data_IF_738460925041
#
_entry.id   IF_738460925041
#
_cell.length_a   1.000
_cell.length_b   1.000
_cell.length_c   1.000
_cell.angle_alpha   90.00
_cell.angle_beta   90.00
_cell.angle_gamma   90.00
#
_symmetry.space_group_name_H-M   'P 1'
#
loop_
_entity.id
_entity.type
_entity.pdbx_description
1 polymer ?
#
# COMPACT_ATOMS: atom_id res chain seq x y z
N UNK A 1 73.46 -76.01 -62.23
CA UNK A 1 74.68 -75.01 -61.08
C UNK A 1 74.71 -73.39 -62.21
N UNK A 2 75.10 -72.81 -61.55
CA UNK A 2 74.50 -71.22 -62.36
C UNK A 2 74.15 -70.80 -62.53
N UNK A 3 73.80 -69.18 -63.22
CA UNK A 3 73.93 -68.13 -61.79
C UNK A 3 73.17 -66.98 -62.84
N UNK A 4 71.91 -66.42 -62.69
CA UNK A 4 71.85 -64.79 -62.62
C UNK A 4 72.10 -63.72 -64.16
N UNK A 5 71.15 -63.02 -64.44
CA UNK A 5 70.47 -61.57 -63.85
C UNK A 5 69.64 -61.17 -64.35
N UNK A 6 69.24 -60.00 -63.75
CA UNK A 6 67.48 -59.49 -63.91
C UNK A 6 67.42 -58.11 -65.31
N UNK A 7 66.45 -57.98 -66.13
CA UNK A 7 65.93 -57.65 -66.77
C UNK A 7 65.41 -56.28 -66.48
N UNK A 8 65.67 -54.80 -66.43
CA UNK A 8 65.25 -53.52 -65.95
C UNK A 8 63.79 -53.45 -66.53
N UNK A 9 62.84 -52.86 -65.83
CA UNK A 9 61.71 -52.54 -66.27
C UNK A 9 61.59 -50.16 -65.75
N UNK A 10 61.90 -49.73 -67.04
CA UNK A 10 61.89 -48.41 -66.70
C UNK A 10 60.41 -48.15 -66.85
N UNK A 11 60.07 -47.22 -65.12
CA UNK A 11 58.85 -46.55 -65.04
C UNK A 11 59.20 -44.81 -65.93
N UNK A 12 58.81 -44.54 -66.65
CA UNK A 12 58.92 -43.34 -67.68
C UNK A 12 57.41 -42.50 -66.41
N UNK A 13 57.97 -41.85 -65.09
CA UNK A 13 57.09 -40.88 -64.65
C UNK A 13 57.53 -39.50 -65.97
N UNK A 14 55.93 -39.35 -66.40
CA UNK A 14 55.69 -38.09 -66.95
C UNK A 14 55.79 -37.04 -65.50
N UNK A 15 56.65 -36.40 -65.86
CA UNK A 15 56.87 -34.96 -65.01
C UNK A 15 55.69 -33.89 -65.49
N UNK A 16 54.65 -33.74 -64.36
CA UNK A 16 54.08 -32.41 -64.63
C UNK A 16 54.29 -31.02 -64.56
N UNK A 17 53.57 -30.48 -65.40
CA UNK A 17 54.14 -29.37 -66.18
C UNK A 17 53.86 -27.71 -65.29
N UNK A 18 52.97 -28.47 -63.89
CA UNK A 18 52.40 -27.16 -63.25
C UNK A 18 53.78 -26.79 -62.02
N UNK A 19 53.98 -25.56 -61.78
CA UNK A 19 55.02 -25.49 -60.89
C UNK A 19 54.33 -25.81 -58.91
N UNK A 20 55.04 -26.39 -58.71
CA UNK A 20 54.67 -26.63 -57.54
C UNK A 20 53.84 -25.25 -56.51
N UNK A 21 52.36 -25.94 -56.34
CA UNK A 21 52.10 -24.88 -55.08
C UNK A 21 52.48 -25.13 -53.70
N UNK A 22 53.70 -25.28 -53.51
CA UNK A 22 54.12 -25.62 -52.09
C UNK A 22 54.28 -24.30 -51.20
N UNK A 23 53.69 -23.06 -51.78
CA UNK A 23 52.92 -22.35 -51.12
C UNK A 23 51.82 -22.65 -50.05
N UNK A 24 50.98 -23.25 -50.93
CA UNK A 24 49.54 -23.58 -49.82
C UNK A 24 50.09 -24.75 -48.54
N UNK A 25 51.30 -25.39 -49.01
CA UNK A 25 52.07 -26.69 -47.93
C UNK A 25 52.30 -25.91 -46.51
N UNK A 26 53.18 -24.30 -46.92
CA UNK A 26 52.98 -24.02 -45.92
C UNK A 26 52.00 -23.13 -44.94
N UNK A 27 51.29 -23.18 -45.57
CA UNK A 27 49.96 -22.56 -44.58
C UNK A 27 49.06 -23.75 -43.49
N UNK A 28 49.81 -24.93 -43.28
CA UNK A 28 49.07 -25.64 -42.32
C UNK A 28 48.53 -25.14 -41.08
N UNK A 29 48.93 -23.96 -40.84
CA UNK A 29 48.58 -23.00 -39.09
C UNK A 29 47.34 -22.65 -39.91
N UNK A 30 47.55 -22.54 -41.10
CA UNK A 30 45.86 -21.25 -41.08
C UNK A 30 44.20 -22.25 -41.11
N UNK A 31 44.40 -23.19 -41.11
CA UNK A 31 43.07 -23.97 -40.88
C UNK A 31 43.39 -24.21 -39.37
N UNK A 32 44.15 -23.88 -38.02
CA UNK A 32 44.49 -23.51 -37.15
C UNK A 32 43.72 -22.71 -36.55
N UNK A 33 44.43 -21.17 -37.02
CA UNK A 33 44.26 -20.04 -36.95
C UNK A 33 42.08 -19.80 -37.29
N UNK A 34 41.77 -20.44 -38.40
CA UNK A 34 40.63 -20.01 -38.72
C UNK A 34 39.70 -20.62 -37.87
N UNK A 35 40.13 -21.94 -37.51
CA UNK A 35 39.03 -22.67 -36.31
C UNK A 35 39.01 -22.00 -34.87
N UNK A 36 40.37 -21.68 -34.35
CA UNK A 36 40.30 -20.98 -33.27
C UNK A 36 39.91 -19.54 -33.35
N UNK A 37 39.80 -18.83 -34.31
CA UNK A 37 38.88 -17.42 -34.37
C UNK A 37 37.09 -17.91 -34.59
N UNK A 38 37.14 -18.76 -35.26
CA UNK A 38 35.44 -19.08 -35.13
C UNK A 38 35.20 -19.86 -33.81
N UNK A 39 35.93 -20.43 -33.32
CA UNK A 39 35.77 -20.65 -31.78
C UNK A 39 35.37 -19.56 -31.00
N UNK A 40 36.01 -18.49 -31.10
CA UNK A 40 36.48 -17.65 -30.23
C UNK A 40 35.52 -16.44 -30.61
N UNK A 41 35.05 -16.29 -31.47
CA UNK A 41 33.71 -15.28 -32.50
C UNK A 41 32.59 -16.29 -31.88
N UNK A 42 32.51 -17.48 -32.21
CA UNK A 42 31.35 -18.26 -31.32
C UNK A 42 31.22 -18.58 -29.78
N UNK A 43 32.29 -18.33 -29.28
CA UNK A 43 31.99 -18.28 -27.88
C UNK A 43 32.01 -16.84 -27.39
N UNK A 44 32.37 -16.06 -27.82
CA UNK A 44 31.94 -14.73 -27.34
C UNK A 44 30.54 -14.10 -27.78
N UNK A 45 29.85 -14.67 -29.02
CA UNK A 45 28.37 -14.61 -29.48
C UNK A 45 27.68 -14.97 -28.32
N UNK A 46 27.85 -16.90 -28.19
CA UNK A 46 27.18 -17.38 -27.04
C UNK A 46 27.12 -16.80 -25.66
N UNK A 47 28.47 -16.39 -25.66
CA UNK A 47 28.75 -15.63 -23.73
C UNK A 47 27.93 -14.56 -24.13
N UNK A 48 27.84 -13.47 -24.93
CA UNK A 48 26.80 -12.39 -24.96
C UNK A 48 25.25 -12.53 -24.92
N UNK A 49 24.80 -13.55 -25.84
CA UNK A 49 23.90 -14.14 -25.96
C UNK A 49 23.30 -14.57 -24.12
N UNK A 50 24.53 -15.49 -23.78
CA UNK A 50 24.08 -16.16 -22.39
C UNK A 50 24.01 -14.83 -21.16
N UNK A 51 24.85 -14.42 -21.37
CA UNK A 51 25.18 -13.17 -20.21
C UNK A 51 24.07 -12.14 -20.86
N UNK A 52 23.21 -11.72 -21.71
CA UNK A 52 22.01 -11.12 -21.89
C UNK A 52 20.97 -12.06 -21.62
N UNK A 53 20.72 -13.21 -21.62
CA UNK A 53 19.46 -13.82 -20.81
C UNK A 53 19.62 -14.10 -19.45
N UNK A 54 20.79 -14.27 -18.95
CA UNK A 54 21.30 -14.50 -17.58
C UNK A 54 20.77 -13.12 -16.87
N UNK A 55 20.85 -11.86 -17.28
CA UNK A 55 20.51 -10.37 -17.11
C UNK A 55 19.34 -10.66 -17.05
N UNK A 56 18.42 -10.79 -17.94
CA UNK A 56 17.13 -10.68 -18.44
C UNK A 56 16.02 -11.46 -16.89
N UNK A 57 16.62 -13.05 -17.34
CA UNK A 57 16.46 -13.73 -15.98
C UNK A 57 16.58 -13.18 -14.52
N UNK A 58 17.44 -12.69 -14.21
CA UNK A 58 17.91 -12.32 -12.58
C UNK A 58 16.95 -10.93 -12.85
N UNK A 59 17.00 -9.98 -13.55
CA UNK A 59 16.33 -8.75 -13.54
C UNK A 59 14.41 -9.61 -13.26
N UNK A 60 14.03 -10.44 -14.26
CA UNK A 60 12.91 -10.96 -14.02
C UNK A 60 12.67 -11.52 -12.73
N UNK A 61 13.88 -12.15 -12.22
CA UNK A 61 13.20 -12.68 -10.73
C UNK A 61 13.58 -11.82 -9.41
N UNK A 62 14.15 -10.52 -9.46
CA UNK A 62 14.22 -9.50 -9.08
C UNK A 62 12.87 -8.70 -8.98
N UNK A 63 12.42 -8.26 -9.96
CA UNK A 63 11.15 -7.90 -10.26
C UNK A 63 9.94 -8.53 -9.43
N UNK A 64 10.04 -10.15 -9.83
CA UNK A 64 9.10 -10.68 -9.15
C UNK A 64 9.04 -10.93 -7.93
N UNK A 65 10.26 -10.99 -7.01
CA UNK A 65 10.53 -11.10 -5.42
C UNK A 65 9.52 -9.85 -5.15
N UNK A 66 10.22 -7.90 -5.69
CA UNK A 66 9.79 -7.13 -5.31
C UNK A 66 8.46 -6.86 -5.06
N UNK A 67 8.33 -7.13 -6.48
CA UNK A 67 6.26 -7.28 -6.57
C UNK A 67 5.22 -8.35 -5.44
N UNK A 68 6.01 -9.33 -5.21
CA UNK A 68 5.61 -10.08 -3.87
C UNK A 68 5.72 -9.85 -2.86
N UNK A 69 7.08 -8.83 -2.65
CA UNK A 69 7.25 -8.50 -1.21
C UNK A 69 6.15 -7.11 -1.55
N UNK A 70 5.93 -6.48 -1.88
CA UNK A 70 4.67 -5.10 -1.89
C UNK A 70 3.62 -5.85 -1.60
N UNK A 71 3.11 -7.06 -2.63
CA UNK A 71 1.37 -7.76 -2.55
C UNK A 71 1.46 -7.93 -1.06
N UNK A 72 2.53 -8.84 -0.38
CA UNK A 72 2.56 -8.98 0.98
C UNK A 72 2.51 -8.13 1.91
N UNK A 73 2.90 -6.77 1.97
CA UNK A 73 3.23 -5.30 2.72
C UNK A 73 2.00 -5.44 2.34
N UNK A 74 1.54 -4.81 1.54
CA UNK A 74 -0.38 -4.61 0.61
C UNK A 74 -1.18 -5.70 1.66
N UNK A 75 -0.86 -6.55 1.98
CA UNK A 75 -1.72 -7.27 2.50
C UNK A 75 -2.11 -7.39 3.88
N UNK A 76 -0.61 -6.84 4.54
CA UNK A 76 -0.80 -6.79 5.81
C UNK A 76 -0.98 -5.32 6.17
N UNK A 77 -0.83 -4.39 5.67
CA UNK A 77 -1.73 -3.27 5.51
C UNK A 77 -3.38 -3.24 5.56
N UNK A 78 -3.82 -4.28 4.44
CA UNK A 78 -5.79 -4.26 4.72
C UNK A 78 -5.66 -4.78 5.92
N UNK A 79 -5.00 -6.02 6.23
CA UNK A 79 -5.42 -6.31 7.68
C UNK A 79 -4.98 -5.96 8.76
N UNK A 80 -4.42 -4.29 9.10
CA UNK A 80 -4.10 -3.92 9.94
C UNK A 80 -5.42 -2.67 9.79
N UNK A 81 -5.30 -1.80 8.52
CA UNK A 81 -6.27 -1.35 8.22
C UNK A 81 -8.29 -1.96 8.56
N UNK A 82 -7.97 -3.39 8.09
CA UNK A 82 -9.55 -3.77 8.61
C UNK A 82 -9.61 -3.95 10.29
N UNK A 83 -8.50 -4.41 11.38
CA UNK A 83 -8.63 -4.19 13.11
C UNK A 83 -8.45 -2.57 12.92
N UNK A 84 -8.17 -1.26 12.31
CA UNK A 84 -8.72 -0.40 12.33
C UNK A 84 -9.95 0.50 12.69
N UNK A 85 -10.65 -0.03 11.45
CA UNK A 85 -11.92 -0.36 10.78
C UNK A 85 -12.66 -0.95 12.50
N UNK A 86 -12.88 -2.01 12.30
CA UNK A 86 -13.42 -2.65 13.42
C UNK A 86 -13.05 -1.74 15.13
N UNK A 87 -12.00 -1.11 14.97
CA UNK A 87 -11.91 -0.50 16.04
C UNK A 87 -12.71 0.99 16.46
N UNK A 88 -12.66 1.49 15.12
CA UNK A 88 -13.18 2.71 14.74
C UNK A 88 -15.28 2.45 14.82
N UNK A 89 -15.76 1.21 14.66
CA UNK A 89 -17.06 0.97 14.95
C UNK A 89 -17.11 0.85 16.27
N UNK A 90 -16.26 0.10 17.12
CA UNK A 90 -16.50 0.15 18.93
C UNK A 90 -16.07 1.89 19.35
N UNK A 91 -15.67 2.68 18.67
CA UNK A 91 -15.33 4.08 18.97
C UNK A 91 -16.73 4.71 18.59
N UNK A 92 -17.53 4.12 17.74
CA UNK A 92 -18.65 5.26 17.33
C UNK A 92 -19.72 4.08 18.10
N UNK A 93 -19.71 3.30 18.66
CA UNK A 93 -20.92 2.73 18.88
C UNK A 93 -21.11 3.14 20.29
N UNK A 94 -20.02 3.94 21.02
CA UNK A 94 -20.07 4.66 22.44
C UNK A 94 -20.09 6.08 22.01
N UNK A 95 -19.67 6.66 21.02
CA UNK A 95 -19.73 8.27 20.75
C UNK A 95 -21.14 9.06 20.52
N UNK A 96 -21.56 8.12 19.15
CA UNK A 96 -23.17 8.29 18.85
C UNK A 96 -24.13 8.40 19.66
N UNK A 97 -24.61 7.64 20.24
CA UNK A 97 -25.10 7.29 21.12
C UNK A 97 -25.21 8.46 22.32
N UNK A 98 -24.07 8.64 22.94
CA UNK A 98 -23.82 9.75 23.78
C UNK A 98 -24.16 10.92 23.61
N UNK A 99 -23.60 11.72 21.65
CA UNK A 99 -23.58 12.56 21.21
C UNK A 99 -25.63 12.75 21.37
N UNK A 100 -26.02 11.65 21.13
CA UNK A 100 -27.74 12.34 20.54
C UNK A 100 -27.87 12.09 22.14
N UNK A 101 -27.89 11.20 23.05
CA UNK A 101 -28.23 11.31 24.19
C UNK A 101 -27.87 13.08 25.52
N UNK A 102 -26.61 13.27 25.07
CA UNK A 102 -26.85 14.59 25.63
C UNK A 102 -27.33 16.09 24.79
N UNK A 103 -27.18 15.78 23.34
CA UNK A 103 -28.04 16.94 22.88
C UNK A 103 -29.61 17.03 23.61
N UNK A 104 -30.03 15.77 23.33
CA UNK A 104 -31.82 15.11 23.74
C UNK A 104 -31.74 16.00 25.71
N UNK A 105 -30.79 15.29 25.85
CA UNK A 105 -30.36 16.35 27.45
C UNK A 105 -30.68 17.36 27.54
N UNK A 106 -29.65 18.08 26.76
CA UNK A 106 -29.55 19.30 26.67
C UNK A 106 -30.51 20.32 26.06
N UNK A 107 -31.62 19.57 25.13
CA UNK A 107 -32.71 20.25 24.21
C UNK A 107 -33.72 20.28 25.65
N UNK A 108 -34.04 19.06 26.40
CA UNK A 108 -34.91 18.82 27.57
C UNK A 108 -34.45 19.74 29.19
N UNK A 109 -33.14 19.86 29.12
CA UNK A 109 -32.90 20.93 30.01
C UNK A 109 -33.21 22.45 29.83
N UNK A 110 -32.95 22.58 27.87
CA UNK A 110 -34.01 23.92 28.44
C UNK A 110 -35.61 24.48 27.89
N UNK A 111 -35.73 22.94 28.28
CA UNK A 111 -37.13 23.16 28.33
C UNK A 111 -38.06 22.92 29.73
N UNK A 112 -37.04 23.16 31.03
CA UNK A 112 -36.84 23.08 32.22
C UNK A 112 -36.95 21.90 33.24
N UNK A 113 -36.32 20.33 32.06
CA UNK A 113 -36.67 19.48 32.60
C UNK A 113 -35.57 18.50 32.47
N UNK A 114 -34.49 18.84 33.21
CA UNK A 114 -33.30 17.93 33.03
C UNK A 114 -33.04 16.52 33.28
N UNK A 115 -32.68 15.81 32.32
CA UNK A 115 -32.56 14.87 32.37
C UNK A 115 -30.87 14.25 32.41
N UNK A 116 -30.56 13.61 33.51
CA UNK A 116 -29.28 13.08 32.64
C UNK A 116 -28.65 12.17 33.49
N UNK A 117 -28.07 10.86 32.35
CA UNK A 117 -28.17 9.34 32.35
C UNK A 117 -26.81 9.21 33.35
N UNK A 118 -27.07 7.98 34.78
CA UNK A 118 -26.04 7.15 35.01
C UNK A 118 -25.16 6.91 34.08
N UNK A 119 -25.00 6.26 32.69
CA UNK A 119 -24.64 5.80 31.85
C UNK A 119 -23.72 6.65 31.04
N UNK A 120 -24.60 8.17 31.11
CA UNK A 120 -23.66 9.24 30.71
C UNK A 120 -21.76 9.12 31.48
N UNK A 121 -21.95 9.04 32.43
CA UNK A 121 -21.16 9.63 33.34
C UNK A 121 -19.74 7.92 33.57
N UNK A 122 -20.00 7.01 32.59
CA UNK A 122 -19.36 6.13 32.53
C UNK A 122 -17.86 6.20 32.24
N UNK A 123 -16.80 6.10 33.05
CA UNK A 123 -15.50 6.08 32.49
C UNK A 123 -15.32 4.76 30.75
N UNK A 124 -14.65 5.61 29.68
CA UNK A 124 -14.38 4.83 28.16
C UNK A 124 -12.75 4.32 28.74
N UNK A 125 -12.88 2.88 28.20
CA UNK A 125 -11.07 2.51 28.39
C UNK A 125 -10.53 3.10 26.87
N UNK A 126 -9.24 4.09 27.19
CA UNK A 126 -8.67 4.62 26.32
C UNK A 126 -7.65 3.01 25.40
N UNK A 127 -7.88 2.54 24.45
CA UNK A 127 -6.81 2.01 23.93
C UNK A 127 -6.35 2.32 22.59
N UNK A 128 -4.89 2.43 22.22
CA UNK A 128 -4.67 2.74 21.04
C UNK A 128 -4.18 1.86 19.95
N UNK A 129 -5.12 1.70 19.00
CA UNK A 129 -4.59 0.88 18.00
C UNK A 129 -3.32 1.17 17.31
N UNK A 130 -3.35 -0.38 16.55
CA UNK A 130 -1.67 -0.22 15.84
C UNK A 130 -1.41 0.56 14.33
N UNK A 131 -1.59 1.89 14.99
CA UNK A 131 -1.66 3.08 14.14
C UNK A 131 0.03 3.62 13.42
N UNK A 132 0.74 3.05 13.91
CA UNK A 132 2.36 3.01 13.74
C UNK A 132 2.62 2.36 12.49
N UNK A 133 2.12 1.06 13.35
CA UNK A 133 2.35 -0.02 12.87
C UNK A 133 1.91 0.09 11.01
N UNK A 134 0.74 0.45 11.27
CA UNK A 134 -0.33 1.01 9.93
C UNK A 134 0.82 2.02 8.96
N UNK A 135 0.85 2.67 9.56
CA UNK A 135 1.91 4.01 8.87
C UNK A 135 2.90 3.50 8.55
N UNK A 136 3.47 2.75 9.68
CA UNK A 136 5.08 2.12 8.78
C UNK A 136 5.12 1.33 7.12
N UNK A 137 4.42 0.93 7.37
CA UNK A 137 3.97 0.01 6.42
C UNK A 137 3.69 0.47 5.39
N UNK A 138 2.82 1.65 5.22
CA UNK A 138 2.14 2.69 4.38
C UNK A 138 3.08 3.54 3.75
N UNK A 139 4.27 4.00 4.63
CA UNK A 139 5.02 4.65 3.84
C UNK A 139 6.75 4.40 3.43
N UNK A 140 6.66 2.82 3.90
CA UNK A 140 7.71 2.48 4.15
C UNK A 140 8.27 0.80 2.69
N UNK A 141 7.23 0.17 2.92
CA UNK A 141 6.98 -1.08 2.43
C UNK A 141 5.93 -1.02 1.27
N UNK A 142 5.19 -0.20 0.80
CA UNK A 142 4.23 -0.33 -0.24
C UNK A 142 4.36 1.25 -0.98
N UNK A 143 4.64 1.11 -2.49
CA UNK A 143 4.26 2.34 -3.45
C UNK A 143 3.34 2.84 -3.41
N UNK A 144 2.93 3.47 -2.26
CA UNK A 144 1.33 3.36 -1.99
C UNK A 144 1.09 4.69 -2.77
N UNK A 145 -0.33 4.70 -3.18
CA UNK A 145 -0.66 5.90 -4.18
C UNK A 145 -0.92 7.60 -2.96
N UNK A 146 -1.22 8.26 -3.63
CA UNK A 146 -1.05 9.51 -3.02
C UNK A 146 -2.37 9.65 -2.14
N UNK A 147 -3.88 9.12 -2.65
CA UNK A 147 -4.76 8.78 -1.82
C UNK A 147 -4.70 8.13 -0.41
N UNK A 148 -3.61 6.69 -0.65
CA UNK A 148 -3.39 6.03 0.57
C UNK A 148 -2.68 7.02 1.64
N UNK A 149 -1.77 7.49 1.14
CA UNK A 149 -0.56 8.19 1.75
C UNK A 149 -1.64 9.35 2.74
N UNK A 150 -2.34 9.96 2.05
CA UNK A 150 -3.26 11.17 2.92
C UNK A 150 -4.14 10.08 3.93
N UNK A 151 -4.95 9.20 3.56
CA UNK A 151 -5.78 8.11 3.91
C UNK A 151 -5.19 8.29 5.51
N UNK A 152 -3.71 7.76 5.56
CA UNK A 152 -3.12 7.14 6.75
C UNK A 152 -3.11 8.56 7.38
N UNK A 153 -2.58 9.45 6.30
CA UNK A 153 -2.28 10.70 7.62
C UNK A 153 -3.51 11.20 8.54
N UNK A 154 -4.58 11.52 7.24
CA UNK A 154 -6.03 11.22 8.16
C UNK A 154 -6.26 10.55 9.20
N UNK A 155 -5.93 9.45 8.96
CA UNK A 155 -6.39 8.01 10.50
C UNK A 155 -5.74 8.55 11.25
N UNK A 156 -4.74 8.70 11.16
CA UNK A 156 -3.59 9.07 12.73
C UNK A 156 -3.89 10.12 13.35
N UNK A 157 -4.07 11.71 12.83
CA UNK A 157 -4.65 12.24 13.29
C UNK A 157 -6.27 12.21 14.02
N UNK A 158 -6.84 11.46 13.57
CA UNK A 158 -7.95 10.99 13.93
C UNK A 158 -8.32 10.02 14.92
N UNK A 159 -7.10 9.58 15.01
CA UNK A 159 -7.06 8.37 16.06
C UNK A 159 -6.49 9.30 17.14
N UNK A 160 -5.46 9.88 17.11
CA UNK A 160 -5.08 10.60 18.51
C UNK A 160 -5.88 11.64 19.19
N UNK A 161 -6.57 12.39 17.86
CA UNK A 161 -8.04 12.98 18.21
C UNK A 161 -9.06 12.22 19.40
N UNK A 162 -9.50 11.53 19.08
CA UNK A 162 -10.30 10.09 19.66
C UNK A 162 -9.43 9.67 20.73
N UNK A 163 -8.34 9.15 20.74
CA UNK A 163 -8.05 8.79 22.40
C UNK A 163 -7.57 9.92 23.05
N UNK A 164 -7.12 11.27 22.86
CA UNK A 164 -6.99 12.69 23.64
C UNK A 164 -8.74 13.19 23.81
N UNK A 165 -9.66 13.04 23.01
CA UNK A 165 -11.06 12.99 23.89
C UNK A 165 -11.24 11.97 24.41
N UNK A 166 -11.27 10.73 24.70
CA UNK A 166 -11.98 9.54 25.46
C UNK A 166 -10.70 9.83 27.22
N UNK A 167 -9.68 10.53 26.69
CA UNK A 167 -8.65 10.82 28.05
C UNK A 167 -9.41 12.12 28.75
N UNK A 168 -9.31 13.22 28.15
CA UNK A 168 -9.58 14.40 28.50
C UNK A 168 -11.60 14.44 29.17
N UNK A 169 -12.34 13.30 28.41
CA UNK A 169 -13.49 12.86 29.16
C UNK A 169 -13.36 12.18 30.41
N UNK A 170 -12.56 11.12 30.19
CA UNK A 170 -12.59 10.44 31.79
C UNK A 170 -11.77 11.63 33.00
N UNK A 171 -10.84 12.37 32.07
CA UNK A 171 -10.48 13.20 33.81
C UNK A 171 -11.48 14.19 33.86
N UNK A 172 -12.02 14.73 33.16
CA UNK A 172 -13.54 15.51 33.36
C UNK A 172 -14.65 14.62 34.26
N UNK A 173 -14.87 13.02 34.13
CA UNK A 173 -15.75 12.82 34.50
C UNK A 173 -15.21 12.37 36.47
N UNK A 174 -13.75 12.21 36.65
CA UNK A 174 -13.45 12.43 38.07
C UNK A 174 -13.26 13.63 38.44
N UNK A 175 -13.69 14.93 37.63
CA UNK A 175 -13.91 16.21 38.30
C UNK A 175 -15.47 16.18 38.75
N UNK A 176 -16.23 15.77 38.24
CA UNK A 176 -17.88 15.22 38.22
C UNK A 176 -17.77 14.61 39.38
N UNK A 177 -17.27 13.37 39.27
CA UNK A 177 -17.20 12.58 40.53
C UNK A 177 -17.06 13.37 41.77
N UNK A 178 -15.61 13.84 41.66
CA UNK A 178 -14.99 14.45 43.18
C UNK A 178 -15.71 15.81 43.59
N UNK A 179 -16.58 16.23 43.00
CA UNK A 179 -16.96 17.71 43.02
C UNK A 179 -16.35 18.69 42.76
N UNK A 180 -15.45 18.67 41.97
CA UNK A 180 -14.05 19.38 41.63
C UNK A 180 -14.46 20.51 41.01
N UNK A 181 -15.22 21.58 41.22
CA UNK A 181 -16.13 22.82 40.46
C UNK A 181 -15.41 24.15 40.75
N UNK A 182 -14.48 25.26 39.56
CA UNK A 182 -14.48 26.44 40.01
C UNK A 182 -15.84 26.68 40.71
N UNK A 183 -15.68 28.46 41.30
CA UNK A 183 -16.74 28.59 41.82
C UNK A 183 -17.27 29.50 41.39
N UNK A 184 -18.94 29.33 41.84
CA UNK A 184 -20.00 29.53 41.24
C UNK A 184 -20.80 28.37 40.19
N UNK A 185 -19.49 27.76 40.42
CA UNK A 185 -20.58 26.41 39.16
C UNK A 185 -20.95 25.07 39.54
N UNK A 186 -21.64 24.37 39.44
CA UNK A 186 -22.16 23.06 39.75
C UNK A 186 -22.14 21.76 38.73
N UNK A 187 -22.02 20.93 38.76
CA UNK A 187 -22.64 19.98 37.68
C UNK A 187 -23.01 20.54 36.59
N UNK A 188 -24.90 20.62 36.60
CA UNK A 188 -25.02 20.87 35.63
C UNK A 188 -24.62 22.06 34.53
N UNK A 189 -24.16 22.98 35.38
CA UNK A 189 -23.37 23.73 34.48
C UNK A 189 -22.40 24.03 34.00
N UNK A 190 -21.00 22.99 34.11
CA UNK A 190 -20.21 22.17 33.64
C UNK A 190 -20.59 21.21 32.76
N UNK A 191 -21.61 20.25 32.70
CA UNK A 191 -22.28 19.52 31.96
C UNK A 191 -22.81 20.30 30.55
N UNK A 192 -23.64 20.99 30.49
CA UNK A 192 -24.43 21.95 29.88
C UNK A 192 -23.38 22.99 28.86
N UNK A 193 -22.64 23.45 30.02
CA UNK A 193 -22.02 24.67 29.35
C UNK A 193 -22.68 26.05 29.63
N UNK A 194 -23.69 25.79 30.79
CA UNK A 194 -24.23 27.26 31.02
C UNK A 194 -23.31 28.42 31.72
N UNK A 195 -23.70 29.58 30.98
CA UNK A 195 -22.63 30.81 31.81
C UNK A 195 -23.23 31.10 33.45
N UNK A 196 -22.42 30.85 34.41
CA UNK A 196 -21.99 31.51 35.34
C UNK A 196 -21.04 33.02 35.19
N UNK A 197 -21.85 33.80 35.56
CA UNK A 197 -20.89 35.18 35.63
C UNK A 197 -20.30 35.60 34.49
N UNK A 198 -21.17 35.18 33.36
CA UNK A 198 -20.64 35.35 31.95
C UNK A 198 -19.75 34.69 31.43
N UNK A 199 -19.19 33.87 32.09
CA UNK A 199 -18.42 32.57 32.02
C UNK A 199 -18.97 31.24 31.54
N UNK A 200 -18.64 30.46 30.57
CA UNK A 200 -18.96 29.05 30.12
C UNK A 200 -18.06 28.55 29.80
N UNK A 201 -18.00 26.87 30.79
CA UNK A 201 -17.05 25.70 30.73
C UNK A 201 -17.83 24.69 29.53
N UNK A 202 -17.14 24.92 28.41
CA UNK A 202 -18.38 24.17 27.12
C UNK A 202 -17.22 22.77 26.54
N UNK A 203 -16.39 22.19 27.75
CA UNK A 203 -15.77 21.26 27.12
C UNK A 203 -16.62 19.77 26.80
N UNK A 204 -17.25 19.29 28.15
CA UNK A 204 -18.34 18.20 27.93
C UNK A 204 -18.78 18.24 26.29
N UNK A 205 -19.46 19.26 25.97
CA UNK A 205 -20.34 19.52 25.16
C UNK A 205 -18.93 19.03 23.80
N UNK A 206 -18.04 19.52 23.88
CA UNK A 206 -16.89 19.74 22.56
C UNK A 206 -16.16 18.49 22.84
N UNK A 207 -16.46 17.69 23.34
CA UNK A 207 -15.91 16.41 23.94
C UNK A 207 -16.40 15.10 23.18
N UNK A 208 -17.33 15.55 23.60
CA UNK A 208 -18.67 14.52 22.84
C UNK A 208 -18.99 14.74 21.39
N UNK A 209 -19.09 15.99 21.10
CA UNK A 209 -18.98 15.82 19.79
C UNK A 209 -17.83 15.47 19.02
N UNK A 210 -16.49 15.89 19.86
CA UNK A 210 -15.17 15.56 18.81
C UNK A 210 -14.63 14.12 18.89
N UNK A 211 -15.63 13.26 19.71
CA UNK A 211 -15.67 11.81 19.45
C UNK A 211 -16.44 11.43 18.72
N UNK A 212 -17.43 11.47 18.50
CA UNK A 212 -18.68 11.47 17.48
C UNK A 212 -17.89 11.81 16.23
N UNK A 213 -17.75 13.22 15.84
CA UNK A 213 -16.83 13.38 14.58
C UNK A 213 -15.44 12.64 14.21
N UNK A 214 -15.03 12.32 15.25
CA UNK A 214 -13.24 11.75 14.72
C UNK A 214 -13.66 10.17 14.91
N UNK A 215 -14.83 9.74 15.43
CA UNK A 215 -15.46 8.17 15.06
C UNK A 215 -16.01 8.17 13.53
N UNK A 216 -16.11 9.12 13.23
CA UNK A 216 -16.62 9.12 11.58
C UNK A 216 -15.43 8.92 10.95
N UNK A 217 -14.96 9.83 10.70
CA UNK A 217 -13.41 9.80 10.25
C UNK A 217 -12.38 8.52 10.37
N UNK A 218 -12.59 8.03 11.01
CA UNK A 218 -11.95 6.71 11.42
C UNK A 218 -11.92 5.76 10.77
N UNK A 219 -13.96 5.75 10.74
CA UNK A 219 -14.56 4.60 9.84
C UNK A 219 -14.15 5.19 8.20
N UNK A 220 -14.16 6.10 7.96
CA UNK A 220 -13.82 6.97 6.74
C UNK A 220 -12.15 6.18 6.08
N UNK A 221 -11.60 6.85 6.99
CA UNK A 221 -10.20 6.49 6.20
C UNK A 221 -9.66 5.32 6.58
N UNK A 222 -10.24 4.35 7.84
CA UNK A 222 -9.99 2.86 7.29
C UNK A 222 -10.14 2.19 6.08
N UNK A 223 -11.63 2.68 5.70
CA UNK A 223 -12.20 2.11 4.59
C UNK A 223 -11.69 2.41 3.18
N UNK A 224 -11.24 3.82 3.42
CA UNK A 224 -10.53 4.38 1.79
C UNK A 224 -8.91 3.14 1.97
N UNK A 225 -8.15 3.29 2.92
CA UNK A 225 -7.06 2.78 3.12
C UNK A 225 -7.07 1.13 2.50
N UNK A 226 -7.79 0.39 3.01
CA UNK A 226 -8.45 -1.02 2.46
C UNK A 226 -8.63 -0.96 0.65
N UNK A 227 -9.31 0.02 0.57
CA UNK A 227 -9.87 0.34 -0.68
C UNK A 227 -8.58 0.06 -1.61
N UNK A 228 -7.97 1.27 -1.69
CA UNK A 228 -6.89 1.94 -1.98
C UNK A 228 -5.75 0.90 -2.37
N UNK A 229 -4.96 -0.18 -0.99
CA UNK A 229 -3.86 -0.91 -0.99
C UNK A 229 -4.95 -2.37 -1.92
N UNK A 230 -6.05 -2.79 -1.40
CA UNK A 230 -6.55 -3.61 -2.61
C UNK A 230 -6.84 -3.33 -4.08
N UNK A 231 -7.06 -2.17 -4.83
CA UNK A 231 -6.50 -1.98 -5.90
C UNK A 231 -5.19 -1.67 -6.31
N UNK A 232 -4.13 -0.81 -5.31
CA UNK A 232 -2.98 -1.43 -5.46
C UNK A 232 -2.37 -2.70 -6.06
N UNK A 233 -2.44 -3.42 -4.71
CA UNK A 233 -1.85 -4.65 -4.88
C UNK A 233 -2.96 -5.85 -5.78
N UNK A 234 -4.09 -5.24 -6.31
CA UNK A 234 -4.52 -5.90 -7.51
C UNK A 234 -3.76 -5.58 -8.72
N UNK A 235 -3.36 -4.71 -9.04
CA UNK A 235 -3.08 -3.88 -9.72
C UNK A 235 -1.34 -4.39 -9.87
N UNK A 236 -0.62 -4.63 -9.16
CA UNK A 236 0.58 -5.38 -8.95
C UNK A 236 0.28 -6.90 -9.19
N UNK A 237 -0.92 -7.76 -8.97
CA UNK A 237 -1.07 -8.87 -9.42
C UNK A 237 -1.28 -8.95 -10.36
N UNK A 238 -1.67 -8.10 -11.20
CA UNK A 238 -2.26 -8.08 -13.09
C UNK A 238 -0.71 -7.89 -13.81
N UNK A 239 0.44 -7.28 -12.70
CA UNK A 239 1.83 -7.34 -13.51
C UNK A 239 2.54 -8.53 -13.56
N UNK A 240 2.24 -8.80 -12.31
CA UNK A 240 3.03 -10.19 -12.01
C UNK A 240 2.72 -11.47 -12.87
N UNK A 241 1.54 -11.53 -12.89
CA UNK A 241 0.90 -12.52 -14.37
C UNK A 241 1.54 -12.41 -15.47
N UNK A 242 2.15 -11.49 -16.02
CA UNK A 242 3.30 -11.09 -17.45
C UNK A 242 4.32 -11.94 -16.80
N UNK A 243 4.94 -12.07 -15.66
CA UNK A 243 6.20 -12.67 -15.52
C UNK A 243 5.81 -14.09 -15.15
N UNK A 244 4.92 -14.64 -13.72
CA UNK A 244 4.79 -15.26 -13.44
C UNK A 244 3.24 -16.48 -13.41
N UNK A 245 3.23 -17.28 -13.69
CA UNK A 245 1.71 -17.86 -12.82
C UNK A 245 1.44 -18.43 -11.63
N UNK A 246 2.64 -17.85 -10.74
CA UNK A 246 1.95 -18.12 -9.63
C UNK A 246 0.85 -17.84 -8.63
N UNK A 247 0.12 -18.60 -8.42
CA UNK A 247 -1.08 -17.84 -7.75
C UNK A 247 -0.86 -17.00 -6.18
N UNK A 248 -0.67 -15.47 -6.64
CA UNK A 248 -0.65 -14.98 -5.79
C UNK A 248 -2.01 -14.09 -5.16
N UNK A 249 -2.42 -14.32 -3.69
CA UNK A 249 -3.97 -13.63 -3.03
C UNK A 249 -3.63 -12.53 -2.57
N UNK A 250 -5.07 -11.83 -2.78
CA UNK A 250 -4.50 -10.47 -2.54
C UNK A 250 -6.15 -10.13 -1.72
N UNK A 251 -6.15 -10.26 -0.58
CA UNK A 251 -7.15 -9.58 0.70
C UNK A 251 -8.42 -8.56 0.22
N UNK A 252 -9.14 -8.81 -0.18
CA UNK A 252 -10.53 -7.68 -0.42
C UNK A 252 -11.46 -7.39 1.21
N UNK A 253 -11.43 -5.96 2.06
CA UNK A 253 -12.21 -5.96 2.65
C UNK A 253 -13.87 -6.40 2.37
N UNK A 254 -14.39 -7.01 3.49
CA UNK A 254 -16.04 -7.19 3.27
C UNK A 254 -16.37 -6.57 5.07
N UNK A 255 -17.26 -5.71 4.22
CA UNK A 255 -17.95 -5.05 5.61
C UNK A 255 -19.70 -5.77 5.84
N UNK A 256 -19.59 -5.78 6.93
CA UNK A 256 -20.82 -6.45 7.26
C UNK A 256 -21.99 -5.41 7.30
N UNK A 257 -22.98 -5.83 6.78
CA UNK A 257 -24.25 -5.26 6.58
C UNK A 257 -24.56 -3.84 7.16
N UNK A 258 -24.49 -3.98 8.92
CA UNK A 258 -24.61 -3.05 9.42
C UNK A 258 -23.44 -1.95 8.85
N UNK A 259 -22.37 -2.33 9.33
CA UNK A 259 -20.61 -1.43 8.73
C UNK A 259 -21.31 -0.66 7.65
N UNK A 260 -21.83 -1.26 6.81
CA UNK A 260 -21.74 -0.72 5.52
C UNK A 260 -23.28 0.51 5.79
N UNK A 261 -24.12 0.29 5.88
CA UNK A 261 -24.98 1.28 5.71
C UNK A 261 -24.38 2.74 6.46
N UNK A 262 -23.86 2.79 8.15
CA UNK A 262 -23.07 3.43 8.31
C UNK A 262 -22.01 4.01 7.48
N UNK A 263 -21.37 3.27 6.80
CA UNK A 263 -19.94 3.99 5.61
C UNK A 263 -20.92 4.74 4.96
N UNK A 264 -22.04 4.40 4.36
CA UNK A 264 -22.85 5.02 3.00
C UNK A 264 -23.30 6.26 3.48
N UNK A 265 -23.88 6.79 4.64
CA UNK A 265 -23.70 8.38 5.32
C UNK A 265 -22.16 8.98 5.52
N UNK A 266 -21.27 8.18 6.13
CA UNK A 266 -20.06 9.00 6.39
C UNK A 266 -19.32 9.30 4.85
N UNK A 267 -19.42 8.29 3.92
CA UNK A 267 -19.02 8.93 2.49
C UNK A 267 -19.46 10.14 1.86
N UNK A 268 -20.94 10.36 2.13
CA UNK A 268 -21.43 11.30 1.77
C UNK A 268 -20.98 12.61 2.38
N UNK A 269 -20.60 12.39 3.58
CA UNK A 269 -19.86 13.62 4.15
C UNK A 269 -18.59 13.87 3.61
N UNK A 270 -17.84 13.27 3.44
CA UNK A 270 -16.32 13.07 2.70
C UNK A 270 -16.34 13.37 1.20
N UNK A 271 -17.35 13.13 0.54
CA UNK A 271 -17.31 13.32 -0.89
C UNK A 271 -16.32 14.25 -1.49
N UNK A 272 -16.34 16.15 -0.72
CA UNK A 272 -15.39 16.70 -1.30
C UNK A 272 -13.60 16.49 -1.55
N UNK A 273 -13.98 15.82 -0.01
CA UNK A 273 -12.57 14.76 0.31
C UNK A 273 -11.62 13.85 -0.85
N UNK A 274 -12.56 13.42 -1.10
CA UNK A 274 -12.74 12.10 -1.69
C UNK A 274 -12.59 12.67 -3.59
N UNK A 275 -13.42 14.28 -3.98
CA UNK A 275 -13.18 14.38 -5.17
C UNK A 275 -11.88 15.41 -5.44
N UNK A 276 -11.33 15.38 -4.52
CA UNK A 276 -9.99 16.44 -4.30
C UNK A 276 -8.58 15.35 -4.91
N UNK A 277 -8.75 14.03 -4.84
CA UNK A 277 -8.05 13.02 -5.25
C UNK A 277 -7.64 12.98 -6.31
N UNK A 278 -8.94 12.73 -7.22
CA UNK A 278 -9.06 12.31 -8.92
C UNK A 278 -7.67 12.11 -9.41
N UNK A 279 -7.35 11.61 -9.84
CA UNK A 279 -5.68 11.57 -11.07
C UNK A 279 -5.99 12.61 -11.96
N UNK A 280 -5.21 13.76 -12.04
CA UNK A 280 -5.74 14.58 -13.55
C UNK A 280 -5.50 13.68 -14.65
N UNK A 281 -6.77 12.97 -15.38
CA UNK A 281 -5.99 12.33 -16.34
C UNK A 281 -5.29 12.88 -16.92
N UNK A 282 -3.82 12.34 -17.30
CA UNK A 282 -3.46 12.59 -18.02
C UNK A 282 -3.60 12.44 -19.58
N UNK A 283 -3.67 13.65 -19.93
CA UNK A 283 -4.26 14.02 -21.37
C UNK A 283 -3.30 13.74 -22.07
N UNK A 284 -2.79 12.18 -22.02
CA UNK A 284 -1.83 12.07 -23.71
C UNK A 284 -2.81 11.82 -24.08
N UNK A 285 -2.60 13.04 -25.39
CA UNK A 285 -3.14 13.12 -26.56
C UNK A 285 -2.62 12.04 -27.34
N UNK A 286 -3.38 11.15 -27.63
CA UNK A 286 -2.74 9.48 -28.40
C UNK A 286 -2.35 9.99 -29.21
N UNK A 287 -0.96 9.91 -30.47
CA UNK A 287 -0.24 10.12 -30.99
C UNK A 287 -0.74 10.12 -32.45
N UNK A 288 -1.62 9.55 -32.90
CA UNK A 288 -2.63 9.34 -33.68
C UNK A 288 -4.24 10.29 -33.89
N UNK A 289 -3.95 10.99 -32.64
CA UNK A 289 -4.60 12.44 -32.74
C UNK A 289 -4.06 13.57 -33.43
N UNK A 290 -2.99 13.43 -33.53
CA UNK A 290 -2.26 14.55 -34.17
C UNK A 290 -2.19 14.59 -35.80
N UNK A 291 -3.01 13.03 -36.26
CA UNK A 291 -2.69 13.11 -37.52
C UNK A 291 -4.33 13.55 -38.52
N UNK A 292 -5.35 14.09 -37.77
CA UNK A 292 -6.43 14.65 -37.88
C UNK A 292 -6.76 15.80 -38.55
N UNK A 293 -5.46 16.66 -38.49
CA UNK A 293 -5.35 18.47 -39.03
C UNK A 293 -5.14 18.27 -40.45
#
# INVERSE_FOLDING_TARGET
MTLWGPVNGVFTASASWLPNLDFLDKFQWFPFILTATAALITALIGARRGASAAQKIAKNSKQHEELIKEIRACNAGITISTFMLDYAVGVYEVAHPMRENYLESMRLHNLGTPVITPQELRGISASTPPIVELRKIIFEDVTAPVSALRAIMSLSQAVEHAVNAIESRNELLEKFRSNQYPDGFGFTEMYYGIPVGGVAHRDYHDIVMNLAETSDEMLFFSEVLCVELYEHASALRKSLKTFSKEPVVVRKLLLRPDVEARQVRVREKYKDWYASMKPIQDMRRKWWQFWRK
#
